data_IF_572676243431
#
_entry.id   IF_572676243431
#
_cell.length_a   1.000
_cell.length_b   1.000
_cell.length_c   1.000
_cell.angle_alpha   90.00
_cell.angle_beta   90.00
_cell.angle_gamma   90.00
#
_symmetry.space_group_name_H-M   'P 1'
#
loop_
_entity.id
_entity.type
_entity.pdbx_description
1 polymer ?
#
# COMPACT_ATOMS: atom_id res chain seq x y z
N UNK A 1 31.12 32.01 22.10
CA UNK A 1 30.99 31.29 21.30
C UNK A 1 29.54 31.23 20.32
N UNK A 2 29.68 31.88 18.97
CA UNK A 2 28.46 32.29 18.24
C UNK A 2 28.58 31.29 17.17
N UNK A 3 26.98 30.80 17.60
CA UNK A 3 26.91 29.62 16.66
C UNK A 3 26.82 30.08 15.45
N UNK A 4 27.47 29.47 14.65
CA UNK A 4 27.58 29.69 12.80
C UNK A 4 26.38 29.02 12.68
N UNK A 5 24.61 29.64 12.28
CA UNK A 5 23.78 28.59 11.45
C UNK A 5 24.37 29.10 10.47
N UNK A 6 24.15 27.71 9.89
CA UNK A 6 24.40 27.51 8.17
C UNK A 6 23.57 28.25 7.49
N UNK A 7 23.58 29.36 6.89
CA UNK A 7 21.96 29.97 5.88
C UNK A 7 21.66 28.21 5.41
N UNK A 8 20.47 28.10 5.44
CA UNK A 8 19.80 26.89 4.85
C UNK A 8 20.17 27.38 3.49
N UNK A 9 20.99 26.46 2.49
CA UNK A 9 20.96 26.31 1.36
C UNK A 9 19.68 26.20 0.86
N UNK A 10 19.63 27.61 -0.46
CA UNK A 10 18.27 27.95 -0.73
C UNK A 10 18.23 26.87 -2.49
N UNK A 11 16.95 26.37 -2.53
CA UNK A 11 16.53 25.21 -3.28
C UNK A 11 16.87 26.00 -4.48
N UNK A 12 17.93 26.64 -5.55
CA UNK A 12 17.48 27.30 -6.58
C UNK A 12 17.55 26.13 -8.21
N UNK A 13 16.07 25.93 -7.62
CA UNK A 13 15.56 25.16 -8.76
C UNK A 13 15.79 25.77 -9.79
N UNK A 14 15.85 25.62 -11.25
CA UNK A 14 14.89 25.60 -13.04
C UNK A 14 14.11 25.58 -12.86
N UNK A 15 13.42 26.58 -14.33
CA UNK A 15 12.34 26.08 -13.61
C UNK A 15 11.81 24.49 -14.38
N UNK A 16 12.53 24.05 -14.80
CA UNK A 16 11.93 22.51 -15.19
C UNK A 16 12.02 21.55 -14.17
N UNK A 17 12.65 22.29 -12.95
CA UNK A 17 12.83 21.55 -11.28
C UNK A 17 11.48 22.19 -10.97
N UNK A 18 11.23 23.18 -10.97
CA UNK A 18 10.12 23.58 -10.19
C UNK A 18 8.68 23.24 -10.59
N UNK A 19 8.59 22.89 -11.98
CA UNK A 19 7.42 22.11 -12.89
C UNK A 19 7.24 20.83 -12.19
N UNK A 20 8.17 20.12 -12.08
CA UNK A 20 8.41 18.70 -11.76
C UNK A 20 8.33 18.44 -10.56
N UNK A 21 8.43 19.54 -9.36
CA UNK A 21 8.13 19.18 -8.01
C UNK A 21 6.88 19.64 -8.46
N UNK A 22 6.06 20.71 -9.07
CA UNK A 22 4.60 20.89 -8.95
C UNK A 22 3.95 20.15 -9.18
N UNK A 23 4.37 18.92 -10.12
CA UNK A 23 3.76 18.32 -10.65
C UNK A 23 3.58 17.02 -9.18
N UNK A 24 5.06 16.54 -9.02
CA UNK A 24 4.86 15.33 -7.89
C UNK A 24 4.23 15.95 -6.87
N UNK A 25 4.11 17.19 -6.10
CA UNK A 25 2.99 17.61 -5.39
C UNK A 25 1.70 17.41 -5.87
N UNK A 26 1.07 17.73 -7.22
CA UNK A 26 -0.50 16.99 -7.37
C UNK A 26 -0.30 15.89 -7.29
N UNK A 27 0.85 14.54 -7.64
CA UNK A 27 0.45 13.25 -8.01
C UNK A 27 0.16 12.65 -6.27
N UNK A 28 1.09 13.15 -5.59
CA UNK A 28 1.13 12.76 -4.24
C UNK A 28 -0.30 12.79 -3.70
N UNK A 29 -0.74 14.07 -3.92
CA UNK A 29 -1.88 14.86 -3.03
C UNK A 29 -3.08 13.80 -3.72
N UNK A 30 -3.07 13.30 -5.12
CA UNK A 30 -4.28 12.47 -5.88
C UNK A 30 -3.73 11.18 -5.21
N UNK A 31 -2.88 10.74 -5.03
CA UNK A 31 -2.57 9.26 -4.29
C UNK A 31 -3.13 9.58 -3.41
N UNK A 32 -2.72 10.35 -2.20
CA UNK A 32 -2.66 10.17 -0.60
C UNK A 32 -4.20 11.08 -0.84
N UNK A 33 -5.19 11.26 -1.15
CA UNK A 33 -6.63 11.11 -1.31
C UNK A 33 -7.06 9.74 -1.53
N UNK A 34 -6.53 9.14 -2.44
CA UNK A 34 -7.07 7.91 -2.70
C UNK A 34 -6.83 6.96 -1.95
N UNK A 35 -5.30 6.48 -1.35
CA UNK A 35 -4.79 5.85 -0.36
C UNK A 35 -6.01 6.04 1.12
N UNK A 36 -6.10 7.66 1.60
CA UNK A 36 -6.82 7.68 2.54
C UNK A 36 -8.60 7.19 2.55
N UNK A 37 -9.03 8.08 1.46
CA UNK A 37 -10.79 7.09 0.90
C UNK A 37 -10.87 5.67 1.22
N UNK A 38 -9.95 5.17 0.23
CA UNK A 38 -10.05 3.63 0.21
C UNK A 38 -9.28 2.92 1.62
N UNK A 39 -8.41 3.46 2.64
CA UNK A 39 -8.43 3.11 3.63
C UNK A 39 -9.84 3.25 4.74
N UNK A 40 -10.07 4.28 4.81
CA UNK A 40 -11.41 5.32 5.72
C UNK A 40 -12.77 4.12 5.15
N UNK A 41 -12.88 4.07 3.73
CA UNK A 41 -14.20 3.14 2.93
C UNK A 41 -13.87 1.62 3.85
N UNK A 42 -12.85 1.28 3.60
CA UNK A 42 -12.41 -0.56 3.79
C UNK A 42 -12.55 -0.24 6.01
N UNK A 43 -12.10 0.72 6.68
CA UNK A 43 -12.15 0.69 7.88
C UNK A 43 -13.88 0.84 8.35
N UNK A 44 -14.50 1.80 7.69
CA UNK A 44 -16.29 2.06 8.13
C UNK A 44 -16.91 0.67 7.92
N UNK A 45 -16.56 0.07 6.93
CA UNK A 45 -17.31 -1.53 6.69
C UNK A 45 -16.24 -2.32 7.95
N UNK A 46 -15.28 -2.38 8.06
CA UNK A 46 -14.74 -3.72 8.75
C UNK A 46 -14.68 -3.66 10.31
N UNK A 47 -14.82 -2.15 10.36
CA UNK A 47 -14.64 -1.91 12.26
C UNK A 47 -16.35 -2.45 12.69
N UNK A 48 -17.56 -2.48 12.45
CA UNK A 48 -18.45 -3.01 12.46
C UNK A 48 -18.34 -4.75 12.67
N UNK A 49 -17.63 -5.46 11.65
CA UNK A 49 -17.59 -6.47 11.35
C UNK A 49 -17.08 -7.02 12.60
N UNK A 50 -15.93 -6.38 13.53
CA UNK A 50 -15.47 -7.55 14.89
C UNK A 50 -16.49 -7.27 15.64
N UNK A 51 -17.67 -6.84 16.18
CA UNK A 51 -18.51 -7.00 16.75
C UNK A 51 -19.58 -7.89 16.60
N UNK A 52 -19.80 -8.49 15.18
CA UNK A 52 -20.99 -9.50 14.87
C UNK A 52 -20.29 -10.86 14.68
N UNK A 53 -19.37 -11.50 15.80
CA UNK A 53 -18.82 -12.90 15.90
C UNK A 53 -17.74 -13.51 15.44
N UNK A 54 -16.96 -14.66 15.91
CA UNK A 54 -16.01 -14.93 15.69
C UNK A 54 -15.41 -15.14 14.50
N UNK A 55 -16.59 -15.48 13.92
CA UNK A 55 -16.08 -15.69 12.21
C UNK A 55 -15.98 -15.10 11.32
N UNK A 56 -16.94 -13.84 11.64
CA UNK A 56 -16.42 -12.58 10.87
C UNK A 56 -15.40 -11.64 11.65
N UNK A 57 -14.54 -11.91 12.73
CA UNK A 57 -13.83 -11.26 13.15
C UNK A 57 -12.51 -11.67 12.48
N UNK A 58 -12.51 -12.61 12.19
CA UNK A 58 -11.15 -13.48 11.42
C UNK A 58 -10.61 -12.85 10.42
N UNK A 59 -12.09 -12.38 9.76
CA UNK A 59 -11.63 -11.87 8.21
C UNK A 59 -11.96 -10.19 8.95
N UNK A 60 -12.30 -9.64 9.24
CA UNK A 60 -12.65 -7.85 9.80
C UNK A 60 -10.94 -7.69 10.30
N UNK A 61 -10.40 -8.43 11.17
CA UNK A 61 -9.18 -7.66 11.64
C UNK A 61 -7.77 -7.85 10.79
N UNK A 62 -7.67 -8.48 9.59
CA UNK A 62 -6.86 -7.90 8.54
C UNK A 62 -6.99 -6.92 7.91
N UNK A 63 -8.21 -6.82 7.61
CA UNK A 63 -8.70 -5.80 6.72
C UNK A 63 -8.86 -4.56 7.58
N UNK A 64 -8.94 -4.16 8.60
CA UNK A 64 -8.63 -3.02 9.60
C UNK A 64 -7.39 -2.55 9.27
N UNK A 65 -6.17 -4.15 9.30
CA UNK A 65 -4.68 -3.40 9.90
C UNK A 65 -4.53 -2.77 8.28
N UNK A 66 -5.06 -3.34 7.13
CA UNK A 66 -4.69 -2.99 5.67
C UNK A 66 -5.83 -1.60 5.42
N UNK A 67 -6.45 -1.49 6.17
CA UNK A 67 -7.27 0.30 6.16
C UNK A 67 -6.49 0.83 6.99
N UNK A 68 -5.94 0.52 7.99
CA UNK A 68 -5.22 1.18 8.65
C UNK A 68 -3.53 1.76 7.75
N UNK A 69 -2.90 0.59 7.49
CA UNK A 69 -1.91 1.16 5.97
C UNK A 69 -2.17 2.22 4.91
N UNK A 70 -2.90 1.95 4.52
CA UNK A 70 -3.70 2.87 3.18
C UNK A 70 -3.99 4.25 4.16
N UNK A 71 -5.02 4.45 5.11
CA UNK A 71 -4.46 5.57 5.85
C UNK A 71 -3.24 6.38 6.03
N UNK A 72 -2.63 5.58 7.04
CA UNK A 72 -0.82 6.19 6.95
C UNK A 72 -0.53 6.39 5.67
N UNK A 73 -0.79 5.50 4.85
CA UNK A 73 0.40 5.66 3.33
C UNK A 73 -0.38 7.09 3.17
N UNK A 74 -1.75 7.43 3.02
CA UNK A 74 -2.31 8.41 2.35
C UNK A 74 -2.22 10.04 2.98
N UNK A 75 -1.82 9.86 4.44
CA UNK A 75 -1.47 10.98 5.08
C UNK A 75 0.12 11.52 4.56
N UNK A 76 0.52 10.16 4.74
CA UNK A 76 2.39 10.26 4.13
C UNK A 76 2.06 11.11 3.06
N UNK A 77 1.68 10.88 1.63
CA UNK A 77 1.50 11.51 0.47
C UNK A 77 0.80 12.66 0.41
N UNK A 78 -0.30 13.20 1.23
CA UNK A 78 -0.74 14.59 1.49
C UNK A 78 0.21 15.52 2.46
N UNK A 79 0.93 14.81 2.96
CA UNK A 79 2.21 15.56 4.07
C UNK A 79 3.03 15.84 2.68
N UNK A 80 3.60 15.05 1.88
CA UNK A 80 4.69 15.27 1.12
C UNK A 80 4.16 16.10 0.28
N UNK A 81 2.89 16.25 -0.20
CA UNK A 81 2.34 16.98 -1.31
C UNK A 81 2.68 18.86 -0.52
N UNK A 82 2.58 19.20 0.73
CA UNK A 82 2.30 20.11 1.83
C UNK A 82 3.38 20.09 1.77
N UNK A 83 4.65 19.77 1.81
CA UNK A 83 5.95 19.93 2.36
C UNK A 83 6.70 20.55 1.09
N UNK A 84 6.41 20.08 -0.41
CA UNK A 84 6.81 19.91 -1.53
C UNK A 84 6.14 21.34 -2.24
N UNK A 85 5.03 21.84 -1.77
CA UNK A 85 4.56 23.16 -2.02
C UNK A 85 5.47 24.23 -1.14
N UNK A 86 5.34 24.07 -0.15
CA UNK A 86 6.50 25.10 1.01
C UNK A 86 7.93 24.78 0.94
N UNK A 87 8.57 24.01 -0.10
CA UNK A 87 9.83 24.08 -0.58
C UNK A 87 10.37 24.88 -1.70
N UNK A 88 8.85 24.59 -2.70
CA UNK A 88 8.93 25.53 -3.91
C UNK A 88 8.89 27.04 -3.59
N UNK A 89 7.79 27.57 -2.17
CA UNK A 89 7.52 29.04 -1.95
C UNK A 89 8.49 29.42 -1.34
N UNK A 90 9.19 28.60 -0.30
CA UNK A 90 10.19 28.80 0.80
C UNK A 90 11.28 28.89 0.22
N UNK A 91 12.11 28.15 -0.80
CA UNK A 91 13.14 27.67 -1.54
C UNK A 91 14.04 26.71 -0.32
N UNK A 92 13.22 26.20 0.33
CA UNK A 92 13.39 25.65 1.51
C UNK A 92 14.59 24.09 1.58
N UNK A 93 15.55 24.09 1.93
CA UNK A 93 16.17 22.37 1.94
C UNK A 93 15.25 21.66 2.80
N UNK A 94 14.89 21.84 4.14
CA UNK A 94 14.46 20.91 4.75
C UNK A 94 13.02 20.49 4.80
N UNK A 95 12.02 21.02 4.01
CA UNK A 95 10.62 21.15 3.55
C UNK A 95 10.90 20.04 2.60
N UNK A 96 11.63 20.16 1.26
CA UNK A 96 12.38 19.21 0.28
C UNK A 96 12.64 17.81 0.79
N UNK A 97 13.35 17.68 2.13
CA UNK A 97 13.92 16.62 2.64
C UNK A 97 12.75 16.02 3.30
N UNK A 98 12.42 16.79 4.02
CA UNK A 98 10.73 16.56 4.94
C UNK A 98 9.78 15.81 3.78
N UNK A 99 9.92 15.79 2.57
CA UNK A 99 9.03 15.77 1.52
C UNK A 99 9.21 14.16 1.21
N UNK A 100 10.73 14.31 0.89
CA UNK A 100 11.31 12.70 0.62
C UNK A 100 11.10 12.04 1.31
N UNK A 101 11.54 12.04 2.78
CA UNK A 101 11.13 11.51 3.64
C UNK A 101 9.65 10.86 3.90
N UNK A 102 8.63 11.34 3.35
CA UNK A 102 7.34 11.27 3.24
C UNK A 102 7.23 9.85 2.10
N UNK A 103 7.94 10.44 1.02
CA UNK A 103 7.29 9.85 -0.64
C UNK A 103 8.71 7.80 0.16
N UNK A 104 9.56 8.45 0.41
CA UNK A 104 10.39 7.06 0.94
C UNK A 104 9.67 6.23 1.63
N UNK A 105 8.73 6.49 2.80
CA UNK A 105 7.83 5.79 3.30
C UNK A 105 6.74 5.05 2.99
N UNK A 106 6.03 5.94 2.00
CA UNK A 106 4.90 5.70 0.87
C UNK A 106 5.58 4.13 0.32
N UNK A 107 6.55 4.70 -0.70
CA UNK A 107 7.01 3.56 -1.35
C UNK A 107 7.55 2.39 -0.73
N UNK A 108 8.31 2.10 0.63
CA UNK A 108 8.39 1.21 1.72
C UNK A 108 7.12 0.80 1.69
N UNK A 109 6.12 1.09 2.83
CA UNK A 109 5.03 0.13 2.96
C UNK A 109 4.38 -0.19 1.59
N UNK A 110 4.53 0.76 0.55
CA UNK A 110 3.75 0.27 -0.85
C UNK A 110 4.25 -1.16 -1.54
N UNK A 111 5.92 -1.12 -1.64
CA UNK A 111 6.32 -2.35 -1.79
C UNK A 111 6.38 -3.63 -0.89
N UNK A 112 6.53 -3.14 0.41
CA UNK A 112 6.00 -4.27 1.83
C UNK A 112 4.72 -5.13 0.94
N UNK A 113 3.30 -4.20 1.14
CA UNK A 113 2.25 -4.95 0.74
C UNK A 113 2.44 -5.64 -0.73
N UNK A 114 2.66 -5.07 -1.75
CA UNK A 114 2.78 -5.60 -2.90
C UNK A 114 3.68 -6.85 -2.79
N UNK A 115 4.90 -6.91 -2.27
CA UNK A 115 5.50 -8.01 -1.82
C UNK A 115 4.88 -9.13 -1.42
N UNK A 116 4.23 -8.89 0.09
CA UNK A 116 3.42 -9.98 0.77
C UNK A 116 2.06 -10.29 -0.27
N UNK A 117 1.41 -9.92 -0.90
CA UNK A 117 0.14 -9.71 -1.90
C UNK A 117 0.26 -10.65 -2.82
N UNK A 118 1.62 -10.37 -3.53
CA UNK A 118 2.08 -11.28 -4.53
C UNK A 118 2.05 -12.81 -4.24
N UNK A 119 3.18 -12.89 -2.82
CA UNK A 119 3.56 -14.03 -2.59
C UNK A 119 2.06 -14.54 -1.77
N UNK A 120 1.20 -13.99 -1.51
CA UNK A 120 -0.21 -14.89 -1.03
C UNK A 120 -1.13 -15.30 -2.20
N UNK A 121 -0.92 -14.29 -3.30
CA UNK A 121 -1.53 -14.77 -4.58
C UNK A 121 -1.09 -16.08 -4.89
N UNK A 122 0.39 -15.94 -5.11
CA UNK A 122 1.34 -17.27 -5.53
C UNK A 122 0.91 -18.57 -4.79
N UNK A 123 0.75 -18.47 -3.38
CA UNK A 123 0.65 -18.92 -2.17
C UNK A 123 -1.16 -19.38 -2.76
N UNK A 124 -1.97 -18.83 -2.99
CA UNK A 124 -3.35 -19.43 -3.52
C UNK A 124 -3.79 -20.00 -4.24
N UNK A 125 -2.70 -19.52 -5.71
CA UNK A 125 -2.85 -20.03 -6.93
C UNK A 125 -2.51 -21.71 -6.81
N UNK A 126 -1.13 -21.83 -6.40
CA UNK A 126 -0.39 -22.62 -6.02
C UNK A 126 -0.91 -24.17 -5.43
N UNK A 127 -1.93 -23.66 -4.62
CA UNK A 127 -2.75 -24.42 -3.68
C UNK A 127 -4.06 -24.92 -4.63
N UNK A 128 -4.51 -24.18 -4.84
CA UNK A 128 -5.72 -24.24 -5.98
C UNK A 128 -5.68 -24.79 -6.95
N UNK A 129 -4.21 -24.85 -7.75
CA UNK A 129 -3.83 -25.51 -8.41
C UNK A 129 -3.60 -27.39 -8.33
N UNK A 130 -3.33 -27.73 -7.04
CA UNK A 130 -3.50 -28.92 -6.63
C UNK A 130 -4.45 -29.02 -6.03
N UNK A 131 -5.45 -29.17 -5.77
CA UNK A 131 -7.19 -29.31 -5.25
C UNK A 131 -7.65 -29.71 -6.69
N UNK A 132 -7.25 -29.43 -7.52
CA UNK A 132 -7.96 -30.14 -8.75
C UNK A 132 -7.34 -31.27 -9.47
N UNK A 133 -6.28 -31.60 -8.69
CA UNK A 133 -5.30 -33.04 -9.13
C UNK A 133 -5.58 -34.01 -8.83
N UNK A 134 -6.83 -34.13 -7.96
CA UNK A 134 -7.21 -35.45 -7.46
C UNK A 134 -7.40 -36.76 -8.61
N UNK A 135 -6.15 -37.80 -8.84
CA UNK A 135 -6.13 -38.86 -9.63
C UNK A 135 -7.44 -40.16 -9.52
N UNK A 136 -7.83 -39.91 -10.75
CA UNK A 136 -9.12 -40.99 -11.15
C UNK A 136 -8.45 -42.24 -10.36
N UNK A 137 -9.04 -42.58 -9.83
CA UNK A 137 -9.40 -43.76 -8.80
C UNK A 137 -9.50 -44.84 -9.51
N UNK A 138 -8.16 -45.56 -9.73
CA UNK A 138 -8.42 -47.23 -10.68
C UNK A 138 -9.60 -47.53 -10.33
N UNK A 139 -10.76 -48.00 -11.42
CA UNK A 139 -11.87 -48.66 -11.23
C UNK A 139 -11.27 -49.85 -10.80
N UNK A 140 -11.70 -50.26 -9.44
CA UNK A 140 -12.05 -51.75 -8.57
C UNK A 140 -13.25 -52.73 -9.26
N UNK A 141 -13.22 -52.92 -10.72
CA UNK A 141 -14.38 -53.40 -11.20
C UNK A 141 -14.13 -54.88 -11.42
N UNK A 142 -14.23 -55.63 -11.03
CA UNK A 142 -13.75 -56.70 -11.44
C UNK A 142 -14.52 -57.06 -12.80
N UNK A 143 -13.71 -58.13 -13.56
CA UNK A 143 -14.19 -58.47 -14.52
C UNK A 143 -15.48 -58.82 -14.68
N UNK A 144 -16.22 -58.88 -15.11
CA UNK A 144 -17.88 -59.32 -16.05
C UNK A 144 -17.47 -60.65 -16.32
N UNK A 145 -17.56 -61.93 -15.81
CA UNK A 145 -17.28 -63.19 -16.62
C UNK A 145 -19.03 -63.08 -16.97
N UNK A 146 -18.62 -62.64 -18.85
CA UNK A 146 -19.67 -63.24 -19.31
C UNK A 146 -19.64 -64.94 -19.59
N UNK A 147 -20.48 -64.92 -19.03
CA UNK A 147 -20.81 -67.10 -19.04
C UNK A 147 -21.96 -67.03 -20.49
N UNK A 148 -20.92 -67.50 -21.40
CA UNK A 148 -22.05 -68.38 -22.84
C UNK A 148 -22.51 -69.57 -22.21
#
# INVERSE_FOLDING_TARGET
MAVETFPSLQIHLDQEGRDSLFRLARWSKILGSINYGLGAFNGILSVPLLFKGHQMAALSIPSIFVSGILIYMGIQLNGASSKILMSIAKESDQDFTGALDRIQKFFFFSATLYLIGSILFILILTLGLMTNTSLPEPSDQPPTKVSI
#
